data_IF_153298673303
#
_entry.id   IF_153298673303
#
_cell.length_a   1.000
_cell.length_b   1.000
_cell.length_c   1.000
_cell.angle_alpha   90.00
_cell.angle_beta   90.00
_cell.angle_gamma   90.00
#
_symmetry.space_group_name_H-M   'P 1'
#
loop_
_entity.id
_entity.type
_entity.pdbx_description
1 polymer ?
#
# COMPACT_ATOMS: atom_id res chain seq x y z
N UNK A 1 3.52 -9.85 61.60
CA UNK A 1 2.68 -11.08 60.18
C UNK A 1 1.78 -11.23 59.55
N UNK A 2 1.85 -11.41 58.19
CA UNK A 2 0.80 -11.25 57.32
C UNK A 2 0.36 -10.00 56.69
N UNK A 3 0.36 -10.05 55.18
CA UNK A 3 1.07 -10.83 54.49
C UNK A 3 1.29 -10.10 52.61
N UNK A 4 2.22 -9.98 51.97
CA UNK A 4 2.22 -9.78 50.76
C UNK A 4 1.97 -11.07 49.91
N UNK A 5 0.75 -11.09 49.18
CA UNK A 5 -0.12 -11.90 48.25
C UNK A 5 -1.16 -11.60 47.57
N UNK A 6 -1.92 -11.03 46.92
CA UNK A 6 -1.20 -11.15 45.26
C UNK A 6 -1.38 -9.85 44.61
N UNK A 7 -1.41 -9.45 43.37
CA UNK A 7 -1.68 -10.50 42.36
C UNK A 7 -0.90 -9.80 40.76
N UNK A 8 -0.45 -10.67 39.71
CA UNK A 8 0.12 -10.08 38.67
C UNK A 8 -0.85 -10.29 37.30
N UNK A 9 -0.76 -8.97 36.90
CA UNK A 9 -1.68 -9.12 35.63
C UNK A 9 -1.10 -8.05 34.41
N UNK A 10 -0.63 -8.43 33.63
CA UNK A 10 0.09 -8.02 32.33
C UNK A 10 -0.63 -6.95 31.01
N UNK A 11 -0.51 -5.67 31.34
CA UNK A 11 -1.12 -5.47 30.23
C UNK A 11 -0.43 -5.60 28.50
N UNK A 12 0.06 -6.68 28.26
CA UNK A 12 0.85 -7.12 27.57
C UNK A 12 0.28 -7.29 26.13
N UNK A 13 -0.17 -5.93 25.16
CA UNK A 13 -0.41 -5.45 24.24
C UNK A 13 -1.15 -4.09 24.72
N UNK A 14 -1.23 -3.31 23.47
CA UNK A 14 -0.52 -3.15 22.33
C UNK A 14 -0.35 -1.31 22.58
N UNK A 15 1.46 -1.17 22.27
CA UNK A 15 1.75 -0.22 21.68
C UNK A 15 3.25 0.22 21.38
N UNK A 16 3.62 -0.67 20.41
CA UNK A 16 4.66 -0.16 19.71
C UNK A 16 4.62 0.68 19.25
N UNK A 17 5.72 2.13 19.93
CA UNK A 17 6.26 3.22 19.15
C UNK A 17 6.41 2.75 18.05
N UNK A 18 6.32 3.51 16.46
CA UNK A 18 6.34 4.64 16.08
C UNK A 18 7.27 5.49 16.89
N UNK A 19 8.41 5.32 16.78
CA UNK A 19 9.61 6.69 16.34
C UNK A 19 11.01 5.82 16.12
N UNK A 20 11.19 5.64 14.55
CA UNK A 20 12.23 6.04 14.40
C UNK A 20 12.42 6.29 12.72
N UNK A 21 13.36 7.11 12.37
CA UNK A 21 13.69 7.71 11.27
C UNK A 21 12.73 8.72 10.78
N UNK A 22 13.24 10.30 10.53
CA UNK A 22 12.47 11.10 9.65
C UNK A 22 13.50 11.35 8.53
N UNK A 23 12.10 10.59 7.83
CA UNK A 23 12.99 9.64 6.69
C UNK A 23 11.81 9.68 5.84
N UNK A 24 11.24 10.07 4.77
CA UNK A 24 9.77 10.12 4.01
C UNK A 24 9.27 8.48 3.95
N UNK A 25 8.26 8.24 5.55
CA UNK A 25 8.06 6.97 5.19
C UNK A 25 7.06 6.22 4.33
N UNK A 26 7.42 5.57 2.77
CA UNK A 26 6.62 4.99 2.16
C UNK A 26 6.19 4.02 2.96
N UNK A 27 4.65 4.16 3.15
CA UNK A 27 3.75 3.30 3.83
C UNK A 27 4.37 1.85 3.51
N UNK A 28 4.48 0.77 4.33
CA UNK A 28 4.90 -0.59 3.56
C UNK A 28 3.52 -1.28 2.81
N UNK A 29 4.02 -2.18 1.91
CA UNK A 29 3.06 -2.78 1.18
C UNK A 29 2.11 -3.21 2.08
N UNK A 30 1.13 -2.06 1.39
CA UNK A 30 -0.78 -2.40 1.81
C UNK A 30 -1.25 -3.54 0.99
N UNK A 31 -2.48 -4.26 1.37
CA UNK A 31 -3.32 -4.63 0.57
C UNK A 31 -4.11 -3.19 -0.46
N UNK A 32 -4.68 -3.37 -1.59
CA UNK A 32 -5.60 -2.39 -2.32
C UNK A 32 -6.62 -2.19 -1.36
N UNK A 33 -6.72 -0.64 -1.40
CA UNK A 33 -7.90 0.09 -0.68
C UNK A 33 -9.45 -0.25 -1.34
N UNK A 34 -10.28 -0.51 -0.66
CA UNK A 34 -11.46 -1.24 -1.42
C UNK A 34 -12.29 -0.22 -2.53
N UNK A 35 -12.09 1.33 -2.05
CA UNK A 35 -12.45 2.20 -3.17
C UNK A 35 -11.37 2.63 -4.64
N UNK A 36 -9.85 2.02 -4.75
CA UNK A 36 -9.21 1.53 -6.34
C UNK A 36 -9.43 0.67 -5.87
N UNK A 37 -9.71 -0.65 -5.71
CA UNK A 37 -10.04 -2.19 -6.17
C UNK A 37 -11.37 -1.94 -6.62
N UNK A 38 -12.34 -1.65 -6.17
CA UNK A 38 -13.66 -1.38 -7.41
C UNK A 38 -13.50 -0.51 -8.13
N UNK A 39 -12.80 0.73 -8.40
CA UNK A 39 -12.48 1.45 -9.37
C UNK A 39 -11.50 0.44 -10.58
N UNK A 40 -10.81 -0.13 -10.35
CA UNK A 40 -10.02 -1.05 -11.29
C UNK A 40 -10.79 -2.04 -12.16
N UNK A 41 -12.21 -2.53 -11.24
CA UNK A 41 -13.19 -3.48 -11.53
C UNK A 41 -14.29 -2.88 -12.33
N UNK A 42 -14.25 -1.70 -11.85
CA UNK A 42 -15.75 -0.84 -12.67
C UNK A 42 -14.92 0.01 -13.85
N UNK A 43 -14.31 0.71 -13.48
CA UNK A 43 -13.81 1.75 -14.46
C UNK A 43 -12.65 0.26 -15.43
N UNK A 44 -11.38 0.15 -15.29
CA UNK A 44 -10.80 -0.81 -16.43
C UNK A 44 -10.59 -2.36 -16.40
N UNK A 45 -12.14 -2.64 -15.90
CA UNK A 45 -13.18 -3.93 -15.94
C UNK A 45 -12.06 -5.13 -15.54
N UNK A 46 -10.99 -4.84 -14.33
CA UNK A 46 -10.30 -6.00 -14.01
C UNK A 46 -10.98 -6.77 -13.54
N UNK A 47 -10.18 -8.34 -13.30
CA UNK A 47 -11.00 -9.43 -12.61
C UNK A 47 -10.46 -9.06 -11.23
N UNK A 48 -11.79 -9.38 -10.36
CA UNK A 48 -11.88 -8.70 -8.88
C UNK A 48 -11.12 -9.48 -8.03
N UNK A 49 -10.65 -10.90 -8.58
CA UNK A 49 -10.07 -11.96 -7.53
C UNK A 49 -8.27 -11.81 -7.88
N UNK A 50 -7.96 -11.11 -9.40
CA UNK A 50 -6.98 -10.73 -9.50
C UNK A 50 -6.48 -9.64 -8.52
N UNK A 51 -7.19 -8.42 -8.54
CA UNK A 51 -7.25 -7.00 -7.86
C UNK A 51 -6.95 -7.16 -6.35
N UNK A 52 -7.45 -8.26 -5.87
CA UNK A 52 -7.66 -8.60 -4.71
C UNK A 52 -6.28 -9.19 -4.51
N UNK A 53 -5.23 -9.72 -5.09
CA UNK A 53 -3.52 -10.51 -5.00
C UNK A 53 -2.74 -9.26 -5.00
N UNK A 54 -3.37 -7.87 -6.15
CA UNK A 54 -2.25 -6.56 -5.77
C UNK A 54 -2.37 -6.49 -4.97
N UNK A 55 -0.99 -5.34 -4.90
CA UNK A 55 -0.66 -4.73 -3.70
C UNK A 55 -0.43 -2.93 -3.87
N UNK A 56 -0.44 -2.18 -2.73
CA UNK A 56 -0.53 -0.97 -3.44
C UNK A 56 0.58 -0.49 -2.02
N UNK A 57 1.43 0.15 -2.44
CA UNK A 57 2.09 1.26 -2.19
C UNK A 57 1.32 2.44 -1.75
N UNK A 58 1.73 3.32 -0.48
CA UNK A 58 1.21 4.89 -0.52
C UNK A 58 1.83 5.46 0.06
N UNK A 59 2.36 7.05 -0.33
CA UNK A 59 3.38 8.17 0.07
C UNK A 59 2.46 9.16 0.05
N UNK A 60 2.44 10.19 1.12
CA UNK A 60 1.88 11.48 1.38
C UNK A 60 2.11 12.21 0.21
N UNK A 61 1.25 12.82 -0.66
CA UNK A 61 1.69 13.69 -1.37
C UNK A 61 1.83 14.98 -0.84
N UNK A 62 2.91 15.81 -1.73
CA UNK A 62 3.11 17.03 -1.32
C UNK A 62 2.11 18.18 -1.84
N UNK A 63 1.27 17.48 -2.65
CA UNK A 63 -0.21 18.59 -2.90
C UNK A 63 -1.38 18.77 -1.53
N UNK A 64 -1.17 17.62 -0.46
CA UNK A 64 -1.79 18.17 0.25
C UNK A 64 -1.99 16.68 1.70
N UNK A 65 -1.99 17.17 2.85
CA UNK A 65 -2.09 16.30 4.09
C UNK A 65 -2.87 15.18 4.00
N UNK A 66 -4.03 15.42 3.20
CA UNK A 66 -5.25 14.50 2.52
C UNK A 66 -5.22 13.60 1.42
N UNK A 67 -4.44 14.27 0.68
CA UNK A 67 -3.64 13.62 -0.59
C UNK A 67 -2.80 12.59 -0.44
N UNK A 68 -2.99 11.24 -1.03
CA UNK A 68 -1.96 10.20 -0.89
C UNK A 68 -1.86 9.53 -2.58
N UNK A 69 -0.71 9.56 -2.59
CA UNK A 69 -0.20 9.45 -3.84
C UNK A 69 -0.01 7.47 -3.58
N UNK A 70 -0.41 6.70 -4.37
CA UNK A 70 -0.39 5.19 -4.57
C UNK A 70 0.16 4.71 -5.75
N UNK A 71 0.94 3.33 -5.61
CA UNK A 71 1.52 2.69 -6.75
C UNK A 71 0.71 1.33 -6.45
N UNK A 72 0.28 0.40 -7.55
CA UNK A 72 -0.09 -0.85 -7.41
C UNK A 72 0.47 -1.75 -8.29
N UNK A 73 0.89 -2.86 -7.53
CA UNK A 73 1.72 -3.77 -8.35
C UNK A 73 1.38 -4.93 -8.38
N UNK A 74 1.83 -6.04 -8.50
CA UNK A 74 1.33 -7.30 -9.05
C UNK A 74 2.67 -7.86 -7.96
N UNK A 75 2.78 -8.90 -6.95
CA UNK A 75 3.71 -8.97 -5.91
C UNK A 75 4.25 -10.87 -6.90
N UNK A 76 3.53 -10.69 -7.43
CA UNK A 76 4.03 -12.46 -7.95
C UNK A 76 4.76 -12.03 -9.29
N UNK A 77 4.50 -10.89 -9.78
CA UNK A 77 5.08 -10.33 -11.04
C UNK A 77 6.72 -9.65 -10.80
N UNK A 78 6.58 -8.56 -9.70
CA UNK A 78 7.70 -8.35 -8.80
C UNK A 78 8.65 -9.70 -8.12
N UNK A 79 8.00 -10.82 -7.73
CA UNK A 79 9.09 -12.01 -7.07
C UNK A 79 9.39 -12.15 -8.59
N UNK A 80 9.03 -12.56 -9.54
CA UNK A 80 9.05 -13.67 -10.65
C UNK A 80 10.34 -12.76 -11.44
N UNK A 81 10.23 -11.08 -11.51
CA UNK A 81 11.75 -10.76 -11.92
C UNK A 81 12.28 -10.57 -10.76
N UNK A 82 12.66 -11.10 -9.89
CA UNK A 82 13.63 -11.18 -8.27
C UNK A 82 13.91 -9.94 -7.88
N UNK A 83 12.62 -8.75 -8.04
CA UNK A 83 12.32 -7.36 -7.43
C UNK A 83 11.79 -7.13 -5.96
N UNK A 84 11.95 -7.03 -4.55
CA UNK A 84 11.40 -7.42 -3.65
C UNK A 84 11.11 -5.85 -3.15
N UNK A 85 10.08 -5.67 -3.78
CA UNK A 85 9.19 -4.67 -3.66
C UNK A 85 8.88 -4.09 -2.10
N UNK A 86 9.93 -3.30 -1.45
CA UNK A 86 9.99 -2.86 0.39
C UNK A 86 9.19 -1.31 0.21
N UNK A 87 9.36 -0.68 -0.50
CA UNK A 87 9.06 0.66 -0.35
C UNK A 87 8.79 1.48 -1.68
N UNK A 88 8.10 2.36 -1.58
CA UNK A 88 7.45 3.50 -2.90
C UNK A 88 9.36 3.87 -3.86
N UNK A 89 9.55 4.15 -3.13
CA UNK A 89 11.21 3.67 -4.05
C UNK A 89 11.49 2.44 -4.83
N UNK A 90 11.44 1.46 -3.98
CA UNK A 90 11.64 -0.50 -4.75
C UNK A 90 10.83 -0.05 -5.84
N UNK A 91 9.67 0.36 -6.07
CA UNK A 91 9.19 0.73 -6.87
C UNK A 91 9.05 1.98 -8.23
N UNK A 92 9.68 2.87 -7.69
CA UNK A 92 10.44 4.12 -8.15
C UNK A 92 11.32 3.81 -9.26
N UNK A 93 12.32 2.92 -8.87
CA UNK A 93 13.27 2.21 -9.47
C UNK A 93 13.27 1.38 -10.93
N UNK A 94 11.69 1.00 -10.53
CA UNK A 94 11.24 -0.21 -11.54
C UNK A 94 9.66 0.33 -11.58
N UNK A 95 9.55 1.21 -12.42
CA UNK A 95 8.23 1.82 -13.53
C UNK A 95 7.83 0.38 -14.07
N UNK A 96 7.95 -0.29 -14.91
CA UNK A 96 7.80 -1.78 -15.53
C UNK A 96 7.43 -2.53 -14.96
N UNK A 97 7.37 -2.49 -13.07
CA UNK A 97 6.15 -3.36 -12.34
C UNK A 97 5.43 -2.54 -11.81
N UNK A 98 5.17 -1.43 -12.53
CA UNK A 98 3.73 -0.44 -12.05
C UNK A 98 2.90 -0.55 -13.33
N UNK A 99 1.34 -1.50 -11.97
CA UNK A 99 0.47 -1.74 -13.14
C UNK A 99 -0.56 -0.49 -13.03
N UNK A 100 -1.26 -0.09 -11.92
CA UNK A 100 -1.93 1.54 -11.65
C UNK A 100 -0.90 2.31 -10.96
N UNK A 101 -1.25 3.35 -11.16
CA UNK A 101 -0.82 4.65 -10.34
C UNK A 101 -1.85 5.92 -10.03
N UNK A 102 -1.62 6.28 -8.92
CA UNK A 102 -2.64 8.01 -9.16
C UNK A 102 -2.45 8.32 -7.50
N UNK A 103 -3.48 9.08 -7.18
CA UNK A 103 -4.22 9.45 -5.70
C UNK A 103 -5.45 8.90 -5.49
N UNK A 104 -5.56 8.67 -4.12
CA UNK A 104 -6.26 8.98 -2.55
C UNK A 104 -6.36 9.90 -1.99
N UNK A 105 -7.53 10.64 -2.15
CA UNK A 105 -7.96 11.67 -1.30
C UNK A 105 -8.64 11.23 -0.15
N UNK A 106 -8.11 11.21 1.34
CA UNK A 106 -8.92 10.61 2.44
C UNK A 106 -10.44 11.36 2.46
N UNK A 107 -10.35 12.94 2.16
CA UNK A 107 -11.59 13.48 2.64
C UNK A 107 -12.35 13.48 2.09
N UNK A 108 -12.66 13.09 0.69
CA UNK A 108 -13.85 12.44 -0.21
C UNK A 108 -14.03 11.46 -0.83
N UNK A 109 -13.03 10.29 -0.26
CA UNK A 109 -12.57 8.98 -1.22
C UNK A 109 -12.55 9.08 -2.25
N UNK A 110 -12.32 10.22 -2.74
CA UNK A 110 -12.05 10.58 -4.75
C UNK A 110 -10.92 9.89 -4.77
N UNK A 111 -10.42 8.84 -5.82
CA UNK A 111 -9.86 8.18 -6.42
C UNK A 111 -9.34 8.36 -7.67
N UNK A 112 -7.97 9.40 -8.03
CA UNK A 112 -7.81 9.16 -9.30
C UNK A 112 -6.63 7.92 -9.79
N UNK A 113 -6.74 7.21 -11.11
CA UNK A 113 -6.56 5.72 -11.44
C UNK A 113 -5.60 6.32 -12.80
N UNK A 114 -4.86 5.80 -12.99
CA UNK A 114 -4.24 5.97 -14.36
C UNK A 114 -2.98 4.36 -14.91
N UNK A 115 -3.38 4.02 -15.82
CA UNK A 115 -2.61 2.80 -16.11
C UNK A 115 -0.77 3.01 -16.14
N UNK A 116 0.19 1.81 -15.62
CA UNK A 116 1.29 2.07 -15.86
C UNK A 116 1.77 1.21 -16.93
N UNK A 117 3.29 1.40 -17.21
CA UNK A 117 3.58 1.02 -18.06
C UNK A 117 3.86 -0.97 -17.92
N UNK A 118 3.34 -1.49 -17.04
CA UNK A 118 2.94 -2.94 -16.71
C UNK A 118 1.94 -3.50 -17.18
N UNK A 119 0.71 -2.66 -16.87
CA UNK A 119 -0.48 -2.98 -17.97
C UNK A 119 -0.27 -2.67 -19.32
N UNK A 120 0.19 -1.99 -19.73
CA UNK A 120 0.36 -1.91 -21.58
C UNK A 120 1.33 -3.36 -22.00
N UNK A 121 1.71 -3.52 -21.02
CA UNK A 121 2.56 -4.61 -21.35
C UNK A 121 1.97 -6.13 -21.00
N UNK A 122 0.67 -6.04 -20.83
CA UNK A 122 -0.39 -7.26 -20.40
C UNK A 122 -1.21 -7.09 -21.87
N UNK A 123 -1.59 -6.33 -22.59
CA UNK A 123 -2.69 -5.75 -23.64
C UNK A 123 -1.74 -6.12 -24.99
N UNK A 124 -0.98 -6.46 -25.28
CA UNK A 124 -0.03 -7.38 -26.52
C UNK A 124 0.56 -7.78 -26.04
#
# INVERSE_FOLDING_TARGET
MFGKLFKREDPGKQQAAQSAGAEVKSEKPREIHAAVGRELVVTYKEDPDWVWKLKQVQRPSEQGKDIRDFRVYDASVAAGRGVAVRNFESLDAHPELVLYHGWLNKKNNDVQLSAGAAQEQRTN
#
